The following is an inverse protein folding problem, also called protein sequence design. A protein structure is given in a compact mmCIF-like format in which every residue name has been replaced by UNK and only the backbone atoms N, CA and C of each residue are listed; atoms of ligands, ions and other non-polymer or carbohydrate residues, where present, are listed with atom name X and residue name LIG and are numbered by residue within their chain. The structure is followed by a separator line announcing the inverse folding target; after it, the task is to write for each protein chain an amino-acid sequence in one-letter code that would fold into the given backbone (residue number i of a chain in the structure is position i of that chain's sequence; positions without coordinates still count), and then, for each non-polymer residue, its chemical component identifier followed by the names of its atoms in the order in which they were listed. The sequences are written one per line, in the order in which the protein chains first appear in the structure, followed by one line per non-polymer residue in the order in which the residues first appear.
data_IF_616390756947
#
_entry.id   IF_616390756947
#
_cell.length_a   1.000
_cell.length_b   1.000
_cell.length_c   1.000
_cell.angle_alpha   90.00
_cell.angle_beta   90.00
_cell.angle_gamma   90.00
#
_symmetry.space_group_name_H-M   'P 1'
#
loop_
_entity.id
_entity.type
_entity.pdbx_description
1 polymer ?
#
# COMPACT_ATOMS: atom_id res chain seq x y z
N UNK A 1 -7.34 34.22 50.14
CA UNK A 1 -6.40 33.58 49.70
C UNK A 1 -7.01 32.00 48.74
N UNK A 2 -8.03 31.91 47.94
CA UNK A 2 -7.92 31.96 46.51
C UNK A 2 -8.01 30.68 46.28
N UNK A 3 -9.12 30.27 45.01
CA UNK A 3 -8.62 29.77 43.97
C UNK A 3 -9.54 28.19 44.16
N UNK A 4 -10.60 28.13 43.44
CA UNK A 4 -11.75 26.92 42.89
C UNK A 4 -10.92 26.28 41.68
N UNK A 5 -10.93 24.80 41.81
CA UNK A 5 -10.97 24.00 40.62
C UNK A 5 -11.27 23.01 40.57
N UNK A 6 -12.56 22.80 40.23
CA UNK A 6 -13.31 21.98 39.32
C UNK A 6 -12.94 20.41 39.40
N UNK A 7 -14.07 19.51 39.88
CA UNK A 7 -13.74 18.07 39.44
C UNK A 7 -14.85 17.70 39.25
N UNK A 8 -15.49 17.38 38.03
CA UNK A 8 -16.60 16.81 37.57
C UNK A 8 -17.17 15.29 38.13
N UNK A 9 -18.91 15.56 38.72
CA UNK A 9 -19.53 14.31 38.53
C UNK A 9 -19.16 13.04 38.30
N UNK A 10 -19.17 12.12 39.62
CA UNK A 10 -19.28 11.36 40.58
C UNK A 10 -20.76 10.24 39.71
N UNK A 11 -20.64 9.60 39.06
CA UNK A 11 -21.94 9.27 38.71
C UNK A 11 -22.15 7.90 37.80
N UNK A 12 -22.52 6.76 38.15
CA UNK A 12 -23.07 5.57 37.73
C UNK A 12 -22.61 4.57 36.73
N UNK A 13 -21.39 3.53 37.38
CA UNK A 13 -21.53 2.49 36.54
C UNK A 13 -20.49 1.59 37.20
N UNK A 14 -20.27 1.55 38.76
CA UNK A 14 -19.62 0.19 38.83
C UNK A 14 -20.65 -0.57 39.20
N UNK A 15 -20.89 -1.30 38.04
CA UNK A 15 -20.97 -3.08 38.41
C UNK A 15 -21.19 -3.85 37.16
N UNK A 16 -20.52 -5.29 37.64
CA UNK A 16 -20.67 -6.15 36.65
C UNK A 16 -19.21 -6.35 35.99
N UNK A 17 -18.14 -6.90 35.97
CA UNK A 17 -18.08 -8.19 37.01
C UNK A 17 -18.36 -9.31 35.63
N UNK A 18 -17.62 -9.54 34.64
CA UNK A 18 -16.89 -10.88 34.27
C UNK A 18 -15.76 -10.60 33.48
N UNK A 19 -14.41 -11.24 34.03
CA UNK A 19 -13.32 -11.70 33.52
C UNK A 19 -13.97 -13.24 32.55
N UNK A 20 -13.75 -13.07 31.32
CA UNK A 20 -13.64 -13.88 30.52
C UNK A 20 -12.71 -13.44 29.57
N UNK A 21 -11.10 -14.49 29.84
CA UNK A 21 -10.20 -14.20 28.87
C UNK A 21 -10.92 -15.10 27.43
N UNK A 22 -11.36 -14.50 26.23
CA UNK A 22 -11.64 -15.51 25.16
C UNK A 22 -10.62 -15.44 24.58
N UNK A 23 -10.39 -16.87 24.78
CA UNK A 23 -9.02 -17.75 23.97
C UNK A 23 -9.70 -17.40 23.01
N UNK A 24 -9.27 -17.20 21.79
CA UNK A 24 -8.97 -16.59 20.50
C UNK A 24 -7.74 -17.24 20.57
N UNK A 25 -8.27 -18.82 20.02
CA UNK A 25 -7.25 -19.67 19.10
C UNK A 25 -7.35 -18.61 17.68
N UNK A 26 -6.52 -18.25 17.52
CA UNK A 26 -6.12 -17.34 16.25
C UNK A 26 -6.41 -18.04 15.39
N UNK A 27 -7.43 -17.97 14.25
CA UNK A 27 -7.57 -18.56 13.20
C UNK A 27 -6.14 -17.99 12.39
N UNK A 28 -4.69 -19.31 12.57
CA UNK A 28 -3.90 -19.16 11.82
C UNK A 28 -3.83 -19.35 10.49
N UNK A 29 -4.38 -18.11 9.93
CA UNK A 29 -4.60 -17.65 8.41
C UNK A 29 -3.16 -18.27 8.06
N UNK A 30 -2.95 -19.65 7.59
CA UNK A 30 -2.34 -20.26 6.32
C UNK A 30 -2.23 -19.17 5.12
N UNK A 31 -1.15 -18.12 5.62
CA UNK A 31 -0.54 -17.08 4.58
C UNK A 31 0.02 -17.54 3.43
N UNK A 32 -0.32 -18.36 2.66
CA UNK A 32 0.49 -18.94 1.68
C UNK A 32 1.37 -17.76 0.76
N UNK A 33 2.69 -17.81 0.46
CA UNK A 33 3.30 -16.37 0.07
C UNK A 33 3.12 -16.24 -1.41
N UNK A 34 2.97 -15.00 -1.56
CA UNK A 34 2.28 -14.56 -2.82
C UNK A 34 3.73 -15.02 -4.03
N UNK A 35 3.48 -15.34 -5.18
CA UNK A 35 4.55 -15.49 -6.02
C UNK A 35 5.27 -14.15 -5.97
N UNK A 36 6.69 -14.54 -6.01
CA UNK A 36 7.73 -13.43 -6.41
C UNK A 36 7.62 -12.92 -7.75
N UNK A 37 7.39 -10.89 -7.67
CA UNK A 37 6.95 -10.72 -9.03
C UNK A 37 7.91 -10.97 -10.39
N UNK A 38 7.41 -10.85 -11.70
CA UNK A 38 8.28 -11.57 -12.53
C UNK A 38 7.73 -10.48 -14.05
N UNK A 39 9.20 -9.63 -14.69
CA UNK A 39 9.11 -9.32 -15.87
C UNK A 39 7.50 -9.93 -17.13
N UNK A 40 6.46 -9.01 -17.00
CA UNK A 40 5.38 -9.31 -17.64
C UNK A 40 5.08 -8.58 -18.82
N UNK A 41 5.08 -7.45 -18.49
CA UNK A 41 4.21 -6.28 -19.69
C UNK A 41 4.89 -5.31 -19.68
N UNK A 42 5.54 -4.83 -20.95
CA UNK A 42 6.57 -3.68 -21.09
C UNK A 42 5.64 -2.55 -21.44
N UNK A 43 5.70 -1.25 -21.16
CA UNK A 43 4.79 -0.16 -21.43
C UNK A 43 5.16 1.14 -21.74
N UNK A 44 5.60 1.44 -23.25
CA UNK A 44 6.10 2.73 -23.88
C UNK A 44 5.10 4.09 -24.09
N UNK A 45 5.37 5.09 -24.02
CA UNK A 45 5.07 5.88 -24.40
C UNK A 45 6.14 6.75 -24.79
N UNK A 46 5.57 7.85 -25.50
CA UNK A 46 4.47 8.27 -26.68
C UNK A 46 4.34 6.44 -27.55
N UNK A 47 3.70 6.09 -28.37
CA UNK A 47 3.28 4.81 -28.58
C UNK A 47 3.70 5.10 -30.18
N UNK A 48 3.65 6.13 -30.47
CA UNK A 48 4.12 6.78 -31.96
C UNK A 48 5.15 8.15 -31.86
N UNK A 49 6.00 8.25 -32.57
CA UNK A 49 6.38 9.83 -32.71
C UNK A 49 6.69 10.40 -34.39
N UNK A 50 5.90 11.02 -35.05
CA UNK A 50 6.47 11.16 -36.35
C UNK A 50 7.59 12.76 -35.84
N UNK A 51 8.73 12.44 -37.19
CA UNK A 51 10.17 13.07 -36.92
C UNK A 51 9.61 13.94 -38.62
N UNK A 52 9.60 15.02 -38.41
CA UNK A 52 9.31 16.01 -39.48
C UNK A 52 10.73 16.57 -40.12
N UNK A 53 12.22 16.15 -39.74
CA UNK A 53 13.40 16.70 -40.36
C UNK A 53 14.49 15.67 -40.19
N UNK A 54 15.13 15.98 -40.67
CA UNK A 54 16.51 15.31 -40.82
C UNK A 54 17.38 15.62 -40.20
N UNK A 55 17.86 14.69 -38.71
CA UNK A 55 18.73 15.05 -37.82
C UNK A 55 17.71 15.26 -36.46
N UNK A 56 16.45 15.17 -36.47
CA UNK A 56 15.38 14.89 -35.21
C UNK A 56 15.47 13.52 -34.56
N UNK A 57 15.38 14.11 -32.87
CA UNK A 57 15.19 12.44 -32.07
C UNK A 57 14.38 12.99 -31.50
N UNK A 58 13.58 11.67 -30.93
CA UNK A 58 12.71 11.46 -30.04
C UNK A 58 12.83 10.74 -28.55
N UNK A 59 12.16 11.02 -27.80
CA UNK A 59 12.50 10.10 -26.64
C UNK A 59 11.14 9.18 -26.26
N UNK A 60 11.51 8.55 -25.44
CA UNK A 60 10.75 7.38 -25.52
C UNK A 60 10.39 6.75 -24.40
N UNK A 61 9.81 7.07 -22.82
CA UNK A 61 9.52 6.06 -21.64
C UNK A 61 9.38 4.95 -21.69
N UNK A 62 10.32 3.92 -21.00
CA UNK A 62 9.79 2.41 -20.85
C UNK A 62 9.19 1.95 -19.55
N UNK A 63 7.89 1.26 -18.81
CA UNK A 63 7.82 1.11 -18.27
C UNK A 63 7.47 -0.49 -18.24
N UNK A 64 8.67 -1.10 -17.11
CA UNK A 64 7.86 -2.78 -16.94
C UNK A 64 7.26 -3.05 -15.96
N UNK A 65 6.11 -3.75 -16.14
CA UNK A 65 5.25 -4.05 -15.10
C UNK A 65 5.21 -5.75 -14.58
N UNK A 66 5.25 -6.46 -13.46
CA UNK A 66 5.11 -7.35 -13.19
C UNK A 66 3.40 -7.91 -13.20
N UNK A 67 3.46 -9.24 -13.18
CA UNK A 67 2.12 -10.20 -13.35
C UNK A 67 1.05 -9.58 -12.60
N UNK A 68 1.18 -8.36 -11.64
CA UNK A 68 -0.04 -8.13 -11.14
C UNK A 68 -0.08 -6.62 -11.91
N UNK A 69 0.42 -6.22 -12.71
CA UNK A 69 0.62 -4.80 -12.79
C UNK A 69 1.29 -3.62 -12.34
N UNK A 70 1.94 -4.07 -11.25
CA UNK A 70 2.95 -3.15 -10.84
C UNK A 70 3.91 -2.57 -11.09
N UNK A 71 4.54 -1.22 -11.64
CA UNK A 71 5.70 -1.19 -11.56
C UNK A 71 6.79 -2.15 -11.16
N UNK A 72 8.25 -2.60 -12.02
CA UNK A 72 9.19 -2.99 -11.33
C UNK A 72 10.67 -2.27 -11.53
N UNK A 73 10.73 -1.39 -10.51
CA UNK A 73 12.03 -0.72 -10.35
C UNK A 73 14.00 -1.16 -10.91
N UNK A 74 14.23 -0.94 -12.19
CA UNK A 74 15.63 -0.86 -12.38
C UNK A 74 15.29 -2.58 -13.19
N UNK A 75 14.30 -3.00 -13.54
CA UNK A 75 14.51 -3.63 -14.57
C UNK A 75 14.92 -3.12 -16.22
N UNK A 76 15.56 -3.61 -17.38
CA UNK A 76 16.02 -3.74 -18.21
C UNK A 76 15.73 -3.61 -18.97
N UNK A 77 15.18 -2.59 -20.12
CA UNK A 77 14.65 -2.81 -21.58
C UNK A 77 15.83 -2.89 -22.26
N UNK A 78 16.13 -3.63 -23.26
CA UNK A 78 17.29 -3.86 -24.53
C UNK A 78 16.68 -4.37 -25.82
#
# INVERSE_FOLDING_TARGET
MERIAKQGSVGVAVVILLLLPIVGCGDEEVVEPEPAPVPTTVEITPDAVELMSSGATAGFNAVVRDQNGKPMPNASVT
#
